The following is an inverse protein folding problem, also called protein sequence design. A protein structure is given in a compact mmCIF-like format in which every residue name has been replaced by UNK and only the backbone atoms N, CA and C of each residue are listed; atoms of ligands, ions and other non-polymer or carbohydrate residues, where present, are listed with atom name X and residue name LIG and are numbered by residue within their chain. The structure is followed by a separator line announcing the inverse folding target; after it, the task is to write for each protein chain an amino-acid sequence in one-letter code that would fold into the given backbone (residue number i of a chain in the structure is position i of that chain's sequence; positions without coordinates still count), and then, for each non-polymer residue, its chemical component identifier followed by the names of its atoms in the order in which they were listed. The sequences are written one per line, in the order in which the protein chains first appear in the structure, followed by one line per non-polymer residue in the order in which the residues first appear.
data_IF_530148698794
#
_entry.id   IF_530148698794
#
_cell.length_a   1.000
_cell.length_b   1.000
_cell.length_c   1.000
_cell.angle_alpha   90.00
_cell.angle_beta   90.00
_cell.angle_gamma   90.00
#
_symmetry.space_group_name_H-M   'P 1'
#
loop_
_entity.id
_entity.type
_entity.pdbx_description
1 polymer ?
#
# COMPACT_ATOMS: atom_id res chain seq x y z
N UNK A 1 -33.47 -5.34 -4.68
CA UNK A 1 -32.33 -5.55 -3.23
C UNK A 1 -31.44 -5.42 -4.90
N UNK A 2 -30.43 -3.78 -4.63
CA UNK A 2 -29.79 -3.87 -6.39
C UNK A 2 -28.57 -3.94 -5.34
N UNK A 3 -27.42 -5.27 -6.24
CA UNK A 3 -26.13 -5.67 -5.81
C UNK A 3 -25.07 -4.19 -5.81
N UNK A 4 -24.55 -3.96 -4.71
CA UNK A 4 -23.74 -3.02 -4.71
C UNK A 4 -22.28 -3.23 -5.44
N UNK A 5 -21.64 -4.54 -5.63
CA UNK A 5 -20.73 -5.29 -6.68
C UNK A 5 -21.15 -4.29 -7.97
N UNK A 6 -22.62 -4.57 -8.93
CA UNK A 6 -22.87 -4.55 -9.92
C UNK A 6 -22.58 -2.44 -10.36
N UNK A 7 -22.68 -1.59 -9.15
CA UNK A 7 -22.54 -0.48 -9.16
C UNK A 7 -20.90 0.10 -9.42
N UNK A 8 -20.08 -0.60 -9.16
CA UNK A 8 -18.80 -0.02 -9.32
C UNK A 8 -18.03 -0.84 -10.76
N UNK A 9 -19.19 -1.66 -11.73
CA UNK A 9 -18.76 -1.92 -12.78
C UNK A 9 -18.97 -1.17 -14.43
N UNK A 10 -19.63 0.46 -13.41
CA UNK A 10 -19.88 1.10 -14.54
C UNK A 10 -19.28 2.45 -14.32
N UNK A 11 -17.94 1.84 -14.91
CA UNK A 11 -16.93 3.87 -15.65
C UNK A 11 -17.18 4.88 -14.21
N UNK A 12 -17.29 4.72 -13.35
CA UNK A 12 -17.12 5.64 -12.44
C UNK A 12 -15.38 6.21 -12.42
N UNK A 13 -14.99 7.19 -13.05
CA UNK A 13 -13.43 7.42 -12.49
C UNK A 13 -13.30 7.46 -11.30
N UNK A 14 -12.72 6.59 -10.53
CA UNK A 14 -12.01 6.58 -9.24
C UNK A 14 -11.59 8.13 -9.36
N UNK A 15 -11.41 8.83 -8.29
CA UNK A 15 -10.85 10.13 -8.37
C UNK A 15 -9.74 9.28 -7.76
N UNK A 16 -8.49 10.23 -7.17
CA UNK A 16 -7.62 9.79 -6.42
C UNK A 16 -8.06 10.71 -5.34
N UNK A 17 -8.17 10.38 -4.23
CA UNK A 17 -8.15 11.36 -3.13
C UNK A 17 -6.46 11.72 -2.39
N UNK A 18 -6.66 13.16 -2.55
CA UNK A 18 -5.59 13.39 -2.15
C UNK A 18 -4.90 13.23 -0.93
N UNK A 19 -3.87 12.99 -0.42
CA UNK A 19 -3.66 12.02 0.85
C UNK A 19 -3.63 11.27 1.19
N UNK A 20 -4.54 10.27 0.71
CA UNK A 20 -4.45 9.33 1.31
C UNK A 20 -3.78 7.95 0.28
N UNK A 21 -3.67 6.78 1.18
CA UNK A 21 -2.84 5.76 0.72
C UNK A 21 -3.62 5.44 -0.97
N UNK A 22 -3.46 5.95 -2.38
CA UNK A 22 -4.04 5.51 -3.66
C UNK A 22 -3.38 4.06 -4.55
N UNK A 23 -1.94 3.88 -4.07
CA UNK A 23 -1.67 2.58 -4.96
C UNK A 23 -0.51 2.21 -4.23
N UNK A 24 -0.49 0.98 -4.01
CA UNK A 24 0.84 0.07 -4.25
C UNK A 24 1.43 -0.54 -5.11
N UNK A 25 2.40 -0.71 -5.12
CA UNK A 25 3.45 -1.12 -6.31
C UNK A 25 4.80 -1.82 -5.45
N UNK A 26 5.14 -3.32 -5.81
CA UNK A 26 6.25 -4.03 -5.84
C UNK A 26 7.43 -3.60 -6.52
N UNK A 27 8.09 -3.21 -5.76
CA UNK A 27 9.64 -3.23 -6.74
C UNK A 27 10.47 -4.73 -6.85
N UNK A 28 9.89 -6.09 -7.84
CA UNK A 28 10.49 -6.94 -7.82
C UNK A 28 11.59 -7.01 -8.79
N UNK A 29 12.89 -8.43 -8.21
CA UNK A 29 14.09 -8.14 -8.73
C UNK A 29 14.12 -9.25 -9.87
N UNK A 30 12.92 -10.44 -10.11
CA UNK A 30 12.28 -10.98 -10.77
C UNK A 30 10.95 -10.78 -11.18
N UNK A 31 10.48 -9.93 -12.16
CA UNK A 31 9.06 -9.36 -12.38
C UNK A 31 8.19 -11.32 -12.88
N UNK A 32 8.74 -11.67 -13.40
CA UNK A 32 7.72 -12.78 -13.44
C UNK A 32 7.73 -14.06 -12.47
N UNK A 33 8.79 -14.27 -11.92
CA UNK A 33 8.86 -14.82 -10.29
C UNK A 33 8.01 -14.09 -9.66
N UNK A 34 7.84 -12.95 -9.99
CA UNK A 34 6.71 -11.70 -8.66
C UNK A 34 5.17 -12.25 -9.32
N UNK A 35 5.16 -12.32 -10.46
CA UNK A 35 3.58 -12.78 -11.18
C UNK A 35 3.19 -14.03 -10.72
N UNK A 36 4.18 -14.96 -10.90
CA UNK A 36 3.90 -16.27 -10.64
C UNK A 36 3.67 -16.78 -8.90
N UNK A 37 4.17 -15.82 -7.92
CA UNK A 37 3.89 -15.74 -6.93
C UNK A 37 2.52 -15.23 -6.72
N UNK A 38 2.44 -14.41 -6.72
CA UNK A 38 1.36 -13.59 -5.98
C UNK A 38 -0.02 -13.61 -6.90
N UNK A 39 0.29 -14.17 -8.17
CA UNK A 39 -1.15 -14.89 -8.94
C UNK A 39 -1.28 -16.07 -8.54
N UNK A 40 -0.35 -16.74 -8.07
CA UNK A 40 -1.22 -18.01 -7.53
C UNK A 40 -1.75 -17.96 -6.05
N UNK A 41 -0.43 -16.81 -5.35
CA UNK A 41 -1.28 -16.88 -3.84
C UNK A 41 -2.53 -16.23 -3.77
N UNK A 42 -2.52 -14.61 -4.71
CA UNK A 42 -3.48 -13.75 -4.64
C UNK A 42 -4.68 -13.92 -5.40
N UNK A 43 -4.71 -15.18 -6.81
CA UNK A 43 -5.34 -15.06 -7.77
C UNK A 43 -5.78 -14.21 -8.47
N UNK A 44 -4.51 -13.39 -8.75
CA UNK A 44 -4.06 -11.99 -9.24
C UNK A 44 -3.99 -12.71 -10.93
N UNK A 45 -4.87 -12.19 -11.98
CA UNK A 45 -4.01 -11.84 -13.56
C UNK A 45 -3.18 -10.63 -13.54
N UNK A 46 -2.39 -10.64 -14.57
CA UNK A 46 -2.10 -9.42 -15.11
C UNK A 46 -1.86 -8.83 -16.34
N UNK A 47 -2.01 -7.54 -16.64
CA UNK A 47 -1.81 -7.01 -17.80
C UNK A 47 -0.76 -5.62 -17.49
N UNK A 48 -0.10 -5.74 -18.81
CA UNK A 48 1.37 -4.59 -18.98
C UNK A 48 0.85 -3.08 -18.76
N UNK A 49 1.72 -2.54 -18.33
CA UNK A 49 2.00 -1.31 -17.70
C UNK A 49 2.30 -0.40 -18.32
N UNK A 50 2.82 0.59 -17.89
CA UNK A 50 3.55 2.04 -18.64
C UNK A 50 5.00 1.19 -18.46
N UNK A 51 6.05 1.24 -19.45
CA UNK A 51 7.07 0.53 -19.53
C UNK A 51 7.86 1.72 -19.64
N UNK A 52 7.39 2.71 -19.24
CA UNK A 52 8.71 4.00 -19.69
C UNK A 52 10.10 4.11 -18.77
N UNK A 53 9.74 3.27 -17.05
CA UNK A 53 10.73 3.34 -16.30
C UNK A 53 11.16 1.69 -16.07
N UNK A 54 10.78 0.89 -17.16
CA UNK A 54 11.59 -0.58 -16.92
C UNK A 54 10.12 -1.17 -17.18
N UNK A 55 10.17 -2.60 -16.98
CA UNK A 55 8.82 -3.71 -17.22
C UNK A 55 8.22 -3.34 -16.19
N UNK A 56 6.53 -3.22 -16.51
CA UNK A 56 6.00 -3.13 -15.58
C UNK A 56 4.69 -3.41 -15.63
N UNK A 57 3.96 -4.01 -14.54
CA UNK A 57 2.17 -5.75 -14.71
C UNK A 57 1.86 -4.22 -13.60
N UNK A 58 -0.07 -4.68 -14.44
CA UNK A 58 -0.76 -4.19 -13.73
C UNK A 58 -1.54 -5.57 -12.62
N UNK A 59 -1.45 -6.01 -11.42
CA UNK A 59 -2.18 -6.91 -11.19
C UNK A 59 -3.44 -6.27 -10.96
N UNK A 60 -4.79 -7.30 -11.37
CA UNK A 60 -6.22 -7.31 -11.00
C UNK A 60 -6.48 -8.74 -10.33
N UNK A 61 -7.28 -8.24 -9.32
CA UNK A 61 -8.13 -9.12 -9.13
C UNK A 61 -9.65 -9.04 -9.49
N UNK A 62 -10.25 -10.11 -9.53
CA UNK A 62 -11.91 -10.26 -10.35
C UNK A 62 -11.92 -8.92 -11.88
N UNK A 63 -10.60 -8.58 -12.11
CA UNK A 63 -10.36 -7.40 -13.76
C UNK A 63 -10.48 -6.17 -13.03
N UNK A 64 -10.44 -5.95 -12.01
CA UNK A 64 -9.78 -4.43 -10.79
C UNK A 64 -8.43 -4.68 -11.02
N UNK A 65 -7.80 -3.31 -11.49
CA UNK A 65 -6.53 -3.16 -11.37
C UNK A 65 -6.41 -2.94 -9.32
N UNK A 66 -5.26 -3.81 -8.87
CA UNK A 66 -5.42 -4.00 -7.41
C UNK A 66 -4.17 -3.37 -6.88
N UNK A 67 -3.12 -3.39 -7.59
CA UNK A 67 -1.31 -3.17 -7.81
C UNK A 67 -0.53 -3.29 -8.92
N UNK A 68 0.86 -2.65 -8.57
CA UNK A 68 1.39 -2.99 -9.26
C UNK A 68 3.11 -3.65 -9.11
N UNK A 69 3.35 -4.57 -10.30
CA UNK A 69 4.60 -4.69 -9.94
C UNK A 69 5.63 -4.15 -11.50
N UNK A 70 6.74 -3.52 -10.66
CA UNK A 70 7.62 -3.30 -11.86
C UNK A 70 8.74 -4.33 -11.36
N UNK A 71 9.82 -4.73 -12.23
CA UNK A 71 10.62 -5.46 -12.37
C UNK A 71 11.75 -4.36 -12.94
N UNK A 72 13.16 -4.69 -11.81
CA UNK A 72 14.41 -3.91 -11.87
C UNK A 72 15.49 -5.01 -12.06
N UNK A 73 15.78 -5.49 -13.21
CA UNK A 73 17.16 -6.25 -13.47
C UNK A 73 18.54 -5.61 -13.41
N UNK A 74 18.25 -4.08 -13.64
CA UNK A 74 19.70 -3.40 -13.74
C UNK A 74 20.21 -2.69 -12.09
N UNK A 75 18.83 -2.29 -11.58
CA UNK A 75 19.20 -1.63 -10.34
C UNK A 75 19.20 -2.29 -8.97
N UNK A 76 20.50 -2.78 -8.16
CA UNK A 76 20.54 -3.34 -6.95
C UNK A 76 19.38 -2.25 -5.96
N UNK A 77 18.07 -2.10 -6.30
CA UNK A 77 17.08 -1.92 -5.12
C UNK A 77 16.21 -3.07 -4.48
N UNK A 78 16.44 -2.93 -3.14
CA UNK A 78 15.94 -3.81 -2.40
C UNK A 78 14.19 -3.94 -3.06
N UNK A 79 14.07 -5.38 -2.70
CA UNK A 79 12.83 -5.91 -3.18
C UNK A 79 11.69 -5.14 -2.29
N UNK A 80 11.29 -4.59 -2.48
CA UNK A 80 10.28 -3.58 -1.64
C UNK A 80 8.47 -3.53 -2.21
N UNK A 81 7.71 -3.50 -1.30
CA UNK A 81 6.44 -3.22 -1.32
C UNK A 81 6.21 -1.68 -1.02
N UNK A 82 5.32 -0.59 -1.87
CA UNK A 82 5.69 0.81 -1.95
C UNK A 82 4.21 1.24 -1.74
N UNK A 83 3.90 2.01 -0.71
CA UNK A 83 2.77 2.65 -0.84
C UNK A 83 2.64 4.03 -0.99
N UNK A 84 2.05 4.69 -2.41
CA UNK A 84 1.54 5.68 -2.80
C UNK A 84 0.36 6.19 -2.42
N UNK A 85 1.33 7.74 -2.08
CA UNK A 85 -0.27 8.90 -1.66
C UNK A 85 -0.51 9.85 -2.79
N UNK A 86 -1.63 9.62 -3.40
CA UNK A 86 -2.34 10.69 -4.44
C UNK A 86 -1.64 12.56 -3.93
N UNK A 87 -1.68 12.61 -4.94
CA UNK A 87 -1.39 14.58 -4.73
C UNK A 87 -2.16 15.36 -6.31
N UNK A 88 -2.34 16.55 -6.06
CA UNK A 88 -2.80 17.48 -7.18
C UNK A 88 -1.63 18.00 -7.88
N UNK A 89 -0.57 18.42 -6.88
CA UNK A 89 0.80 18.84 -7.33
C UNK A 89 1.99 18.21 -6.59
N UNK A 90 2.79 17.30 -7.70
CA UNK A 90 4.09 16.50 -6.67
C UNK A 90 5.12 17.60 -6.45
N UNK A 91 5.35 18.49 -7.20
CA UNK A 91 6.60 19.58 -7.10
C UNK A 91 6.27 20.22 -5.95
N UNK A 92 4.59 20.82 -5.25
CA UNK A 92 4.97 21.15 -3.81
C UNK A 92 4.95 20.55 -2.87
N UNK A 93 4.52 19.05 -3.32
CA UNK A 93 4.36 18.04 -2.57
C UNK A 93 5.57 17.51 -1.78
N UNK A 94 6.98 17.59 -2.81
CA UNK A 94 8.23 17.14 -2.72
C UNK A 94 8.90 18.08 -1.68
N UNK A 95 8.28 19.68 -2.02
CA UNK A 95 9.10 20.42 -1.34
C UNK A 95 8.78 20.92 0.21
N UNK A 96 7.43 20.27 0.29
CA UNK A 96 6.96 20.08 1.56
C UNK A 96 7.43 18.77 2.17
N UNK A 97 7.85 18.07 1.75
CA UNK A 97 8.32 16.55 2.75
C UNK A 97 9.84 17.23 2.76
N UNK A 98 10.25 17.50 1.77
CA UNK A 98 12.03 17.96 2.43
C UNK A 98 11.91 19.41 3.37
N UNK A 99 10.82 20.63 3.31
CA UNK A 99 10.60 21.42 4.48
C UNK A 99 10.94 20.97 5.66
N UNK A 100 9.86 19.48 5.72
CA UNK A 100 9.27 18.77 7.29
C UNK A 100 10.48 18.14 7.13
N UNK A 101 11.67 17.73 6.91
CA UNK A 101 12.53 17.11 7.65
C UNK A 101 12.61 15.43 6.70
N UNK A 102 11.82 15.31 5.82
CA UNK A 102 12.02 14.17 4.77
C UNK A 102 12.87 14.00 3.68
N UNK A 103 13.06 12.75 2.92
CA UNK A 103 14.40 13.12 2.17
C UNK A 103 13.10 13.07 0.67
N UNK A 104 13.43 12.94 -0.32
CA UNK A 104 12.46 12.95 -1.79
C UNK A 104 14.13 12.57 -3.01
N UNK A 105 13.74 11.33 -2.49
CA UNK A 105 14.99 10.07 -2.83
C UNK A 105 15.19 10.22 -5.03
N UNK A 106 14.05 10.12 -5.15
CA UNK A 106 13.44 10.38 -6.99
C UNK A 106 12.25 11.43 -7.15
N UNK A 107 12.68 11.72 -8.16
CA UNK A 107 11.37 12.60 -9.01
C UNK A 107 11.27 14.25 -8.47
N UNK A 108 10.17 14.85 -8.08
CA UNK A 108 9.10 13.96 -9.26
C UNK A 108 9.42 14.01 -10.49
N UNK A 109 8.86 12.58 -11.72
CA UNK A 109 9.50 13.01 -12.83
C UNK A 109 7.93 12.46 -13.47
N UNK A 110 8.22 12.88 -14.68
CA UNK A 110 6.81 12.48 -15.33
C UNK A 110 6.59 11.41 -16.28
N UNK A 111 5.55 10.66 -16.64
CA UNK A 111 5.11 9.61 -17.40
C UNK A 111 3.69 9.71 -17.44
N UNK A 112 4.07 8.70 -19.04
CA UNK A 112 2.34 8.82 -19.90
C UNK A 112 1.13 8.79 -18.70
N UNK A 113 1.36 8.36 -17.28
CA UNK A 113 -0.20 8.24 -16.94
C UNK A 113 -0.11 8.98 -15.57
N UNK A 114 1.10 10.19 -15.46
CA UNK A 114 0.78 11.11 -14.48
C UNK A 114 2.81 11.38 -13.91
N UNK A 115 2.99 11.64 -12.95
CA UNK A 115 4.13 12.14 -11.92
C UNK A 115 4.21 11.09 -10.94
N UNK A 116 5.41 10.89 -10.73
CA UNK A 116 5.80 9.89 -9.25
C UNK A 116 7.07 10.61 -8.87
N UNK A 117 6.93 10.72 -7.19
CA UNK A 117 8.30 10.52 -6.62
C UNK A 117 8.53 9.57 -5.90
N UNK A 118 9.76 9.48 -4.81
CA UNK A 118 9.49 7.96 -3.98
C UNK A 118 10.58 9.04 -3.18
N UNK A 119 9.75 9.23 -1.99
CA UNK A 119 10.47 9.87 -0.83
C UNK A 119 10.70 9.01 0.72
N UNK A 120 11.31 9.26 1.94
CA UNK A 120 11.18 8.46 3.22
C UNK A 120 10.89 10.05 4.11
N UNK A 121 10.04 8.97 5.10
CA UNK A 121 10.03 10.43 6.14
C UNK A 121 10.92 10.46 6.98
N UNK A 122 10.95 11.69 8.10
CA UNK A 122 12.02 11.72 9.17
C UNK A 122 12.63 10.77 9.76
N UNK A 123 11.88 9.33 9.94
CA UNK A 123 12.43 7.97 10.54
C UNK A 123 12.80 7.02 9.80
N UNK A 124 12.68 7.15 8.04
CA UNK A 124 13.15 6.75 6.83
C UNK A 124 12.33 5.81 6.25
N UNK A 125 11.20 5.85 6.48
CA UNK A 125 10.06 4.84 6.01
C UNK A 125 9.92 5.53 4.64
N UNK A 126 10.09 4.00 3.52
CA UNK A 126 9.77 4.66 2.10
C UNK A 126 8.05 5.05 1.49
N UNK A 127 7.80 5.53 1.03
CA UNK A 127 6.70 5.84 0.12
C UNK A 127 6.67 6.37 -0.73
N UNK A 128 5.57 6.81 -2.16
CA UNK A 128 5.62 7.05 -3.15
C UNK A 128 4.59 8.07 -2.90
N UNK A 129 5.00 9.22 -4.10
CA UNK A 129 3.93 10.15 -4.10
C UNK A 129 3.40 10.09 -5.91
N UNK A 130 2.06 10.45 -6.06
CA UNK A 130 1.55 10.24 -7.58
C UNK A 130 0.62 11.13 -7.49
N UNK A 131 1.02 11.90 -8.61
CA UNK A 131 -0.20 12.87 -9.19
C UNK A 131 -0.62 12.34 -10.32
N UNK A 132 -1.42 12.47 -10.79
CA UNK A 132 -2.48 11.69 -11.99
C UNK A 132 -3.83 11.25 -11.92
N UNK A 133 -4.52 10.71 -12.75
CA UNK A 133 -5.53 10.20 -13.18
C UNK A 133 -5.44 9.06 -12.54
N UNK A 134 -6.17 8.63 -11.04
CA UNK A 134 -6.40 6.97 -10.98
C UNK A 134 -7.34 6.13 -11.71
N UNK A 135 -7.58 6.40 -12.74
CA UNK A 135 -8.63 5.61 -13.52
C UNK A 135 -8.07 4.20 -13.58
N UNK A 136 -7.48 4.18 -12.04
CA UNK A 136 -7.11 2.81 -11.67
C UNK A 136 -7.22 1.64 -10.94
N UNK A 137 -8.24 2.25 -10.22
CA UNK A 137 -8.62 1.39 -8.74
C UNK A 137 -8.88 1.84 -7.52
N UNK A 138 -9.14 2.04 -6.68
CA UNK A 138 -9.00 1.83 -5.42
C UNK A 138 -8.46 1.12 -4.66
N UNK A 139 -6.94 1.56 -4.28
CA UNK A 139 -6.32 0.58 -3.34
C UNK A 139 -7.22 0.05 -2.30
N UNK A 140 -7.87 0.62 -1.43
CA UNK A 140 -8.48 -0.43 -0.30
C UNK A 140 -9.71 -0.91 -1.24
N UNK A 141 -10.37 -1.80 -1.47
CA UNK A 141 -11.40 -2.32 -1.66
C UNK A 141 -11.33 -4.08 -0.75
N UNK A 142 -12.96 -4.38 -0.87
CA UNK A 142 -13.20 -5.33 -0.26
C UNK A 142 -13.02 -6.79 -1.21
N UNK A 143 -12.30 -6.41 -2.30
CA UNK A 143 -11.80 -7.85 -2.92
C UNK A 143 -10.65 -8.85 -2.50
N UNK A 144 -11.09 -9.98 -2.66
CA UNK A 144 -10.40 -11.26 -2.30
C UNK A 144 -9.08 -10.75 -3.10
N UNK A 145 -7.44 -10.66 -2.62
CA UNK A 145 -6.28 -10.48 -2.98
C UNK A 145 -6.01 -8.49 -3.42
N UNK A 146 -7.06 -8.23 -3.18
CA UNK A 146 -6.84 -6.52 -2.75
C UNK A 146 -6.01 -6.25 -1.84
N UNK A 147 -5.13 -4.72 -1.72
CA UNK A 147 -5.28 -4.43 -0.30
C UNK A 147 -6.36 -3.71 0.24
N UNK A 148 -6.07 -4.53 1.71
CA UNK A 148 -7.20 -4.28 2.42
C UNK A 148 -7.04 -3.71 3.67
N UNK A 149 -5.92 -3.28 4.06
CA UNK A 149 -5.17 -2.82 5.42
C UNK A 149 -3.53 -2.22 4.90
N UNK A 150 -3.51 -1.07 5.27
CA UNK A 150 -2.10 0.05 5.11
C UNK A 150 -1.97 0.42 6.71
N UNK A 151 -0.23 -0.04 7.12
CA UNK A 151 0.41 0.71 8.52
C UNK A 151 1.89 0.97 8.27
N UNK A 152 1.70 1.94 9.18
CA UNK A 152 3.38 2.59 9.35
C UNK A 152 3.71 1.73 9.93
N UNK A 153 4.85 1.20 10.71
CA UNK A 153 5.18 1.01 11.92
C UNK A 153 6.59 1.34 11.52
N UNK A 154 6.64 2.39 12.66
CA UNK A 154 7.08 3.05 13.10
C UNK A 154 7.76 3.39 14.30
N UNK A 155 9.09 3.71 14.99
CA UNK A 155 9.74 4.14 16.42
C UNK A 155 8.53 4.99 17.02
N UNK A 156 8.08 6.42 16.63
CA UNK A 156 7.02 6.77 17.19
C UNK A 156 6.15 7.80 16.25
N UNK A 157 4.96 6.90 16.64
CA UNK A 157 3.50 7.08 15.75
C UNK A 157 3.10 8.36 15.86
N UNK A 158 3.53 9.13 17.09
CA UNK A 158 3.07 10.59 16.73
C UNK A 158 3.79 11.67 16.14
N UNK A 159 5.53 11.46 15.98
CA UNK A 159 5.83 12.19 15.57
C UNK A 159 5.78 11.68 13.64
N UNK A 160 5.78 10.81 13.24
CA UNK A 160 5.09 10.49 11.77
C UNK A 160 3.82 10.79 11.76
N UNK A 161 3.10 10.93 12.38
CA UNK A 161 1.39 11.52 12.32
C UNK A 161 1.54 13.06 12.38
N UNK A 162 2.89 13.91 13.54
CA UNK A 162 3.11 14.92 12.63
C UNK A 162 3.22 15.45 11.67
N UNK A 163 4.37 14.46 10.84
CA UNK A 163 5.07 14.77 9.57
C UNK A 163 4.12 14.38 8.33
N UNK A 164 3.12 13.24 8.69
CA UNK A 164 2.37 12.98 7.57
C UNK A 164 1.27 13.66 7.53
N UNK A 165 0.99 14.32 8.70
CA UNK A 165 -0.17 15.80 8.91
C UNK A 165 0.09 16.94 8.09
N UNK A 166 1.04 17.48 8.36
CA UNK A 166 1.99 18.55 7.58
C UNK A 166 2.73 18.58 6.66
N UNK A 167 3.07 17.70 5.71
CA UNK A 167 3.32 17.11 4.34
C UNK A 167 1.68 16.83 3.80
N UNK A 168 0.68 16.10 3.94
CA UNK A 168 -0.50 15.90 3.31
C UNK A 168 -1.85 17.09 3.58
N UNK A 169 -1.18 17.90 4.68
CA UNK A 169 -2.34 18.69 5.10
C UNK A 169 -3.79 18.13 5.66
N UNK A 170 -3.83 16.93 6.57
CA UNK A 170 -4.93 16.42 7.21
C UNK A 170 -5.48 17.54 7.79
N UNK A 171 -4.46 18.26 8.61
CA UNK A 171 -5.48 19.35 9.47
C UNK A 171 -6.37 20.18 8.87
N UNK A 172 -6.24 20.55 7.68
CA UNK A 172 -6.94 21.43 6.47
C UNK A 172 -8.30 20.40 5.63
N UNK A 173 -8.45 19.57 6.09
CA UNK A 173 -9.24 18.50 5.32
C UNK A 173 -10.33 19.13 6.23
N UNK A 174 -11.74 18.87 5.25
CA UNK A 174 -13.18 18.92 6.09
C UNK A 174 -13.05 17.25 6.52
N UNK A 175 -13.46 17.32 8.13
CA UNK A 175 -13.56 16.07 8.65
C UNK A 175 -14.90 15.00 8.35
N UNK A 176 -15.64 15.36 7.21
CA UNK A 176 -16.10 14.23 6.45
C UNK A 176 -15.45 13.12 5.35
N UNK A 177 -14.90 14.13 4.64
CA UNK A 177 -13.48 13.64 3.97
C UNK A 177 -12.40 13.05 4.23
N UNK A 178 -12.33 13.33 5.83
CA UNK A 178 -10.69 12.67 6.17
C UNK A 178 -10.33 13.07 7.63
N UNK A 179 -10.24 12.01 8.52
CA UNK A 179 -10.22 12.35 9.70
C UNK A 179 -8.70 11.60 10.47
N UNK A 180 -8.14 12.23 11.08
CA UNK A 180 -7.33 11.48 12.19
C UNK A 180 -7.14 11.21 13.69
N UNK A 181 -8.02 9.78 13.88
CA UNK A 181 -8.16 9.44 15.04
C UNK A 181 -6.91 8.50 16.00
N UNK A 182 -6.46 9.12 17.23
CA UNK A 182 -5.52 8.30 18.31
C UNK A 182 -6.86 7.64 18.38
N UNK A 183 -6.85 5.86 18.25
CA UNK A 183 -7.06 5.00 18.97
C UNK A 183 -6.42 4.12 19.71
N UNK A 184 -6.07 3.55 20.62
CA UNK A 184 -5.54 3.41 21.72
C UNK A 184 -4.07 3.48 22.06
N UNK A 185 -3.24 2.97 20.93
CA UNK A 185 -1.79 2.69 20.58
C UNK A 185 -1.46 3.26 19.58
N UNK A 186 -2.29 3.87 18.83
CA UNK A 186 -2.46 3.68 17.19
C UNK A 186 -2.77 5.40 16.74
N UNK A 187 -2.45 5.65 15.57
CA UNK A 187 -3.05 6.95 14.72
C UNK A 187 -4.01 6.16 13.50
N UNK A 188 -5.19 6.33 13.60
CA UNK A 188 -6.32 5.83 12.68
C UNK A 188 -5.99 7.01 11.63
N UNK A 189 -6.10 6.57 10.21
CA UNK A 189 -5.97 7.49 8.94
C UNK A 189 -7.98 7.02 8.54
N UNK A 190 -8.56 8.02 8.18
CA UNK A 190 -10.13 7.74 8.13
C UNK A 190 -10.45 8.39 6.94
N UNK A 191 -10.91 7.76 5.86
CA UNK A 191 -11.50 8.56 4.33
C UNK A 191 -13.00 7.71 4.64
N UNK A 192 -13.60 9.14 4.01
CA UNK A 192 -15.45 8.80 3.82
C UNK A 192 -15.84 8.21 5.32
N UNK A 193 -15.43 7.98 6.04
CA UNK A 193 -15.99 7.29 7.62
C UNK A 193 -15.13 6.01 7.59
N UNK A 194 -14.43 5.45 6.30
CA UNK A 194 -13.60 4.27 6.92
C UNK A 194 -12.31 4.40 7.10
N UNK A 195 -11.73 3.48 7.88
CA UNK A 195 -10.37 3.44 8.23
C UNK A 195 -9.40 3.03 7.02
N UNK A 196 -8.80 4.06 6.67
CA UNK A 196 -7.69 3.48 5.63
C UNK A 196 -6.48 3.06 5.85
N UNK A 197 -5.78 3.51 6.96
CA UNK A 197 -4.41 3.33 7.38
C UNK A 197 -4.56 3.40 8.52
N UNK A 198 -3.00 3.22 9.25
CA UNK A 198 -3.05 3.34 10.58
C UNK A 198 -1.03 3.91 10.82
N UNK A 199 -1.01 4.45 11.47
CA UNK A 199 0.93 4.35 12.10
C UNK A 199 0.36 4.16 13.32
N UNK A 200 1.40 3.00 13.55
CA UNK A 200 1.42 2.14 14.82
C UNK A 200 2.94 1.86 15.49
N UNK A 201 3.07 1.62 16.81
CA UNK A 201 4.60 1.83 17.61
C UNK A 201 4.89 0.68 17.10
N UNK A 202 6.28 0.79 16.59
CA UNK A 202 7.17 -0.71 15.85
C UNK A 202 7.33 -1.16 17.18
N UNK A 203 7.01 -2.71 17.55
CA UNK A 203 7.41 -3.57 18.62
C UNK A 203 8.40 -3.77 19.01
N UNK A 204 9.33 -3.97 18.38
CA UNK A 204 11.22 -4.23 17.66
C UNK A 204 11.91 -2.70 17.23
N UNK A 205 12.28 -2.47 18.70
CA UNK A 205 13.13 -0.97 18.36
C UNK A 205 13.80 -0.95 17.31
N UNK A 206 14.75 -2.14 16.63
CA UNK A 206 15.64 -1.70 15.84
C UNK A 206 15.05 -2.45 14.37
N UNK A 207 13.94 -2.48 13.95
CA UNK A 207 12.72 -2.70 13.08
C UNK A 207 13.03 -1.52 12.54
N UNK A 208 12.77 -1.52 11.16
CA UNK A 208 13.43 -0.08 10.08
C UNK A 208 11.43 0.10 9.68
N UNK A 209 11.47 1.77 10.37
CA UNK A 209 10.74 2.22 9.81
C UNK A 209 9.71 1.60 8.22
N UNK A 210 8.41 1.38 8.26
CA UNK A 210 8.41 0.75 6.78
C UNK A 210 6.72 1.05 6.89
N UNK A 211 6.19 1.00 5.57
CA UNK A 211 4.72 1.13 5.36
C UNK A 211 4.42 -0.11 4.43
N UNK A 212 3.67 -1.31 5.49
CA UNK A 212 3.05 -2.48 5.42
C UNK A 212 1.63 -2.60 4.75
N UNK A 213 1.89 -3.31 3.31
CA UNK A 213 0.37 -3.55 3.04
C UNK A 213 -0.13 -4.68 3.32
N UNK A 214 -1.52 -5.20 3.61
CA UNK A 214 -2.52 -5.98 4.06
C UNK A 214 -2.92 -6.84 2.63
N UNK A 215 -3.36 -7.93 2.23
CA UNK A 215 -3.67 -8.48 1.56
C UNK A 215 -4.75 -9.30 1.76
N UNK A 216 -6.26 -8.85 1.60
CA UNK A 216 -7.47 -9.37 1.86
C UNK A 216 -7.53 -11.22 1.09
N UNK A 217 -7.55 -11.81 1.94
CA UNK A 217 -7.44 -13.21 2.00
C UNK A 217 -8.81 -14.09 2.61
N UNK A 218 -9.66 -14.78 1.75
CA UNK A 218 -10.90 -15.74 2.14
C UNK A 218 -10.14 -16.27 3.92
N UNK A 219 -9.24 -16.84 3.80
CA UNK A 219 -8.98 -17.17 5.07
C UNK A 219 -6.71 -17.26 5.28
N UNK A 220 -6.99 -16.92 6.26
CA UNK A 220 -5.29 -16.44 6.67
C UNK A 220 -4.40 -17.73 6.97
N UNK A 221 -5.05 -18.42 8.26
CA UNK A 221 -4.06 -19.66 7.56
C UNK A 221 -4.09 -20.55 6.45
N UNK A 222 -5.13 -21.09 5.50
CA UNK A 222 -4.71 -21.62 4.26
C UNK A 222 -3.92 -21.16 3.53
N UNK A 223 -4.15 -19.31 3.14
CA UNK A 223 -3.49 -19.18 2.58
C UNK A 223 -1.97 -18.62 2.86
N UNK A 224 -1.40 -18.81 4.10
CA UNK A 224 -0.30 -18.90 5.00
C UNK A 224 0.63 -19.94 4.21
N UNK A 225 -0.09 -21.22 4.71
CA UNK A 225 0.17 -22.46 4.66
C UNK A 225 0.43 -22.41 2.69
N UNK A 226 -0.58 -22.02 2.32
CA UNK A 226 0.13 -21.70 0.21
C UNK A 226 1.08 -20.92 0.44
N UNK A 227 1.38 -19.92 0.64
CA UNK A 227 2.23 -18.96 0.83
C UNK A 227 3.77 -19.84 0.80
N UNK A 228 3.79 -20.16 2.05
CA UNK A 228 4.81 -21.36 2.56
C UNK A 228 5.47 -22.55 1.57
N UNK A 229 4.28 -22.84 0.89
CA UNK A 229 4.30 -23.72 0.08
C UNK A 229 5.54 -23.26 -1.03
N UNK A 230 4.65 -21.90 -1.95
CA UNK A 230 4.90 -21.21 -2.76
C UNK A 230 6.85 -20.44 -2.41
N UNK A 231 7.39 -20.72 -1.59
CA UNK A 231 8.51 -20.47 -1.08
C UNK A 231 8.63 -19.04 0.04
N UNK A 232 7.33 -18.58 0.34
CA UNK A 232 7.46 -17.33 1.28
C UNK A 232 7.84 -18.28 2.77
N UNK A 233 8.60 -16.69 3.54
CA UNK A 233 9.01 -17.04 4.55
C UNK A 233 7.98 -16.69 5.70
N UNK A 234 7.41 -16.92 6.64
CA UNK A 234 6.63 -16.65 7.56
C UNK A 234 7.10 -16.01 8.77
N UNK A 235 7.08 -14.49 8.72
CA UNK A 235 7.74 -13.78 10.05
C UNK A 235 6.99 -13.76 11.48
N UNK A 236 6.04 -14.59 11.75
CA UNK A 236 5.71 -14.75 12.81
C UNK A 236 4.56 -15.70 13.18
N UNK A 237 3.85 -16.11 14.07
CA UNK A 237 2.58 -16.59 13.82
C UNK A 237 1.26 -16.08 13.19
N UNK A 238 0.26 -16.54 12.75
CA UNK A 238 -0.95 -16.61 12.58
C UNK A 238 -1.99 -16.18 14.02
N UNK A 239 -2.33 -14.28 13.99
CA UNK A 239 -3.11 -13.47 14.72
C UNK A 239 -4.01 -12.74 14.64
N UNK A 240 -5.28 -13.30 15.25
CA UNK A 240 -6.26 -12.11 15.38
C UNK A 240 -5.86 -10.91 16.00
N UNK A 241 -6.23 -9.73 15.37
CA UNK A 241 -5.75 -8.56 15.35
C UNK A 241 -7.24 -7.69 15.36
N UNK A 242 -7.35 -6.32 15.48
CA UNK A 242 -8.49 -5.58 15.41
C UNK A 242 -9.20 -5.43 14.36
N UNK A 243 -8.75 -5.91 12.92
CA UNK A 243 -9.08 -5.92 11.53
C UNK A 243 -9.25 -6.86 11.19
N UNK A 244 -8.83 -8.22 11.75
CA UNK A 244 -9.27 -9.64 11.54
C UNK A 244 -7.63 -10.78 11.75
N UNK A 245 -7.56 -11.62 11.23
CA UNK A 245 -6.54 -12.79 11.13
C UNK A 245 -5.27 -12.07 10.72
N UNK A 246 -4.66 -12.13 11.19
CA UNK A 246 -3.33 -11.60 10.19
C UNK A 246 -1.79 -12.61 10.31
N UNK A 247 -1.08 -12.52 9.52
CA UNK A 247 0.32 -13.17 9.18
C UNK A 247 0.91 -11.93 8.67
N UNK A 248 2.49 -11.77 8.97
CA UNK A 248 3.65 -10.73 8.50
C UNK A 248 3.88 -12.69 7.47
N UNK A 249 4.71 -11.52 6.50
CA UNK A 249 5.29 -12.63 5.47
C UNK A 249 6.32 -11.89 4.61
N UNK A 250 7.75 -12.88 3.92
CA UNK A 250 8.13 -12.16 2.90
C UNK A 250 7.94 -13.03 1.59
N UNK A 251 8.02 -12.68 0.41
CA UNK A 251 8.22 -13.21 -0.48
C UNK A 251 9.31 -13.92 -1.22
N UNK A 252 9.94 -14.65 -1.73
CA UNK A 252 10.67 -15.30 -2.48
C UNK A 252 11.92 -14.81 -2.91
N UNK A 253 11.90 -13.26 -3.04
CA UNK A 253 12.36 -12.33 -3.45
C UNK A 253 12.74 -11.36 -2.57
N UNK A 254 12.25 -11.32 -0.89
CA UNK A 254 12.37 -10.60 0.04
C UNK A 254 11.28 -9.88 0.66
N UNK A 255 10.65 -9.52 -0.52
CA UNK A 255 9.34 -8.32 -0.35
C UNK A 255 8.54 -8.79 0.98
N UNK A 256 8.87 -7.59 1.96
CA UNK A 256 7.16 -7.87 3.06
C UNK A 256 5.97 -7.38 2.66
N UNK A 257 4.81 -8.36 2.62
CA UNK A 257 3.68 -7.49 3.23
C UNK A 257 2.95 -8.58 4.11
N UNK A 258 1.75 -8.62 4.40
CA UNK A 258 0.94 -9.31 5.33
C UNK A 258 -0.55 -9.40 4.50
N UNK A 259 -0.94 -11.09 5.27
CA UNK A 259 -2.46 -11.61 4.82
C UNK A 259 -2.97 -11.28 5.58
N UNK A 260 -4.65 -10.57 5.46
CA UNK A 260 -5.10 -10.44 6.17
C UNK A 260 -6.88 -11.17 6.11
N UNK A 261 -7.28 -11.99 6.69
CA UNK A 261 -8.27 -12.43 6.24
C UNK A 261 -9.30 -12.55 7.69
N UNK A 262 -10.65 -12.73 7.31
CA UNK A 262 -11.84 -12.58 8.58
C UNK A 262 -11.23 -13.32 10.04
N UNK A 263 -12.19 -12.43 10.97
CA UNK A 263 -11.45 -13.42 12.39
C UNK A 263 -12.03 -14.72 12.20
N UNK A 264 -11.85 -15.52 13.05
CA UNK A 264 -12.23 -16.81 12.98
C UNK A 264 -13.42 -17.00 14.05
N UNK A 265 -14.52 -17.29 13.60
CA UNK A 265 -15.79 -17.34 14.48
C UNK A 265 -15.62 -18.50 15.01
N UNK A 266 -14.97 -18.61 16.31
CA UNK A 266 -15.60 -19.69 17.50
C UNK A 266 -16.97 -20.13 17.58
#
# INVERSE_FOLDING_TARGET
MSDPAAAVMRGATVRCVPAVPSWVSLMAGDLEGAKAFYGELLGWTFRAGPNRWGPYARALSGGVPVAGISGSSDLQLPVAWTTFFGTEDADALAERIRARGGTVAIGPLGSDAGRIAIASDRAGAPFGVWEGDTANGAVMCSLPGAPAWIELRTKDAFDSALFYGEVFGWDNREKDEFEVRWEHDRVVLRSEGQSVAALVGATDPEARPSWNVYFSVADADESVALAERLGADVLGEVRDGPYGRWADLRDPQGGRFSLLGPRDRG
#
